data_IF_652356165911
#
_entry.id   IF_652356165911
#
_cell.length_a   1.000
_cell.length_b   1.000
_cell.length_c   1.000
_cell.angle_alpha   90.00
_cell.angle_beta   90.00
_cell.angle_gamma   90.00
#
_symmetry.space_group_name_H-M   'P 1'
#
loop_
_entity.id
_entity.type
_entity.pdbx_description
1 polymer ?
#
# COMPACT_ATOMS: atom_id res chain seq x y z
N UNK A 1 38.29 -4.68 -59.49
CA UNK A 1 38.12 -5.49 -58.61
C UNK A 1 38.57 -5.02 -57.08
N UNK A 2 37.34 -4.92 -56.53
CA UNK A 2 37.36 -4.18 -55.13
C UNK A 2 37.92 -4.84 -54.01
N UNK A 3 38.92 -4.36 -53.39
CA UNK A 3 39.96 -5.18 -52.86
C UNK A 3 39.59 -5.22 -51.25
N UNK A 4 38.36 -3.93 -50.95
CA UNK A 4 37.79 -3.77 -49.78
C UNK A 4 37.24 -5.03 -49.56
N UNK A 5 36.22 -5.85 -50.11
CA UNK A 5 35.58 -7.22 -49.27
C UNK A 5 36.24 -8.34 -49.08
N UNK A 6 37.72 -8.05 -48.63
CA UNK A 6 38.39 -9.18 -48.27
C UNK A 6 38.60 -9.02 -46.80
N UNK A 7 38.40 -7.84 -46.50
CA UNK A 7 38.55 -8.10 -44.70
C UNK A 7 38.23 -8.87 -43.95
N UNK A 8 38.67 -9.77 -42.92
CA UNK A 8 38.17 -10.44 -42.16
C UNK A 8 37.51 -9.85 -40.97
N UNK A 9 36.69 -10.79 -40.98
CA UNK A 9 35.46 -10.32 -40.06
C UNK A 9 35.38 -11.14 -38.73
N UNK A 10 35.26 -10.64 -37.42
CA UNK A 10 35.76 -11.28 -36.19
C UNK A 10 34.22 -11.86 -35.17
N UNK A 11 33.80 -13.00 -35.79
CA UNK A 11 32.56 -13.26 -35.10
C UNK A 11 32.82 -13.90 -34.28
N UNK A 12 31.81 -13.24 -33.23
CA UNK A 12 31.64 -13.91 -31.85
C UNK A 12 30.12 -14.52 -31.40
N UNK A 13 30.68 -15.24 -31.02
CA UNK A 13 29.20 -16.20 -30.62
C UNK A 13 29.20 -16.16 -29.19
N UNK A 14 27.67 -16.01 -28.45
CA UNK A 14 27.78 -16.02 -27.27
C UNK A 14 27.26 -16.92 -26.73
N UNK A 15 27.67 -18.22 -25.66
CA UNK A 15 28.00 -19.20 -25.39
C UNK A 15 26.39 -19.04 -24.21
N UNK A 16 25.74 -19.99 -23.59
CA UNK A 16 25.06 -20.30 -22.94
C UNK A 16 25.69 -21.17 -21.33
N UNK A 17 27.61 -21.16 -21.51
CA UNK A 17 27.88 -21.74 -20.33
C UNK A 17 28.98 -20.58 -19.71
N UNK A 18 28.30 -19.26 -20.37
CA UNK A 18 29.20 -17.85 -20.31
C UNK A 18 31.04 -17.84 -20.74
N UNK A 19 31.14 -18.85 -21.84
CA UNK A 19 32.25 -18.90 -22.54
C UNK A 19 32.05 -18.27 -23.75
N UNK A 20 32.58 -17.19 -24.33
CA UNK A 20 31.99 -16.94 -25.25
C UNK A 20 33.28 -16.71 -26.62
N UNK A 21 33.01 -17.32 -27.99
CA UNK A 21 34.04 -18.03 -28.64
C UNK A 21 34.43 -17.11 -29.91
N UNK A 22 35.17 -16.69 -30.13
CA UNK A 22 35.34 -15.64 -30.94
C UNK A 22 36.37 -16.26 -31.80
N UNK A 23 36.12 -16.13 -33.05
CA UNK A 23 37.06 -16.74 -34.54
C UNK A 23 37.01 -15.44 -35.53
N UNK A 24 38.19 -15.55 -36.33
CA UNK A 24 37.72 -14.51 -37.48
C UNK A 24 37.27 -15.49 -38.70
N UNK A 25 36.48 -14.78 -39.46
CA UNK A 25 36.04 -15.28 -40.75
C UNK A 25 36.23 -15.01 -41.76
N UNK A 26 35.87 -15.13 -43.13
CA UNK A 26 36.00 -14.17 -44.39
C UNK A 26 34.30 -13.69 -44.90
N UNK A 27 34.59 -12.68 -45.24
CA UNK A 27 33.25 -12.03 -45.62
C UNK A 27 32.56 -13.16 -46.46
N UNK A 28 33.14 -13.33 -47.48
CA UNK A 28 32.80 -14.75 -48.47
C UNK A 28 32.65 -15.90 -48.02
N UNK A 29 33.24 -16.37 -47.13
CA UNK A 29 33.03 -17.41 -46.43
C UNK A 29 32.01 -18.46 -46.93
N UNK A 30 31.36 -19.59 -46.76
CA UNK A 30 30.06 -20.17 -46.46
C UNK A 30 29.69 -20.46 -45.43
N UNK A 31 27.91 -20.00 -44.81
CA UNK A 31 28.03 -20.13 -43.45
C UNK A 31 28.26 -21.48 -42.76
N UNK A 32 28.32 -22.64 -43.46
CA UNK A 32 29.09 -23.59 -43.11
C UNK A 32 30.38 -24.02 -42.47
N UNK A 33 30.96 -22.33 -42.92
CA UNK A 33 32.45 -22.01 -42.29
C UNK A 33 32.49 -22.05 -40.23
N UNK A 34 31.20 -21.60 -40.01
CA UNK A 34 31.17 -20.88 -38.72
C UNK A 34 30.58 -22.33 -38.21
N UNK A 35 30.16 -22.93 -38.25
CA UNK A 35 29.55 -23.93 -38.01
C UNK A 35 30.42 -25.07 -37.49
N UNK A 36 31.71 -25.37 -38.50
CA UNK A 36 32.91 -26.37 -38.82
C UNK A 36 33.79 -26.14 -37.68
N UNK A 37 34.18 -24.35 -37.28
CA UNK A 37 35.29 -24.01 -36.53
C UNK A 37 34.05 -24.00 -34.76
N UNK A 38 32.85 -23.82 -35.13
CA UNK A 38 32.00 -24.14 -33.65
C UNK A 38 31.76 -25.47 -33.14
N UNK A 39 31.82 -26.62 -34.13
CA UNK A 39 31.83 -28.27 -33.31
C UNK A 39 33.40 -28.31 -33.10
N UNK A 40 34.33 -28.09 -33.89
CA UNK A 40 35.88 -27.93 -33.50
C UNK A 40 36.27 -27.71 -31.88
N UNK A 41 35.92 -25.90 -31.73
CA UNK A 41 35.70 -25.13 -30.34
C UNK A 41 34.92 -25.77 -29.43
N UNK A 42 34.10 -26.03 -29.91
CA UNK A 42 32.55 -26.43 -28.82
C UNK A 42 31.78 -27.81 -29.31
N UNK A 43 32.68 -29.19 -29.09
CA UNK A 43 31.83 -30.60 -29.30
C UNK A 43 30.90 -30.40 -28.67
N UNK A 44 30.26 -30.18 -27.66
CA UNK A 44 28.93 -30.33 -26.66
C UNK A 44 27.83 -29.98 -27.57
N UNK A 45 27.91 -29.09 -28.54
CA UNK A 45 27.05 -28.69 -29.96
C UNK A 45 26.45 -29.63 -30.33
N UNK A 46 27.27 -30.98 -30.81
CA UNK A 46 27.09 -31.71 -31.65
C UNK A 46 25.79 -32.58 -30.96
N UNK A 47 26.39 -32.82 -29.78
CA UNK A 47 24.79 -33.90 -29.12
C UNK A 47 23.69 -33.14 -28.59
N UNK A 48 23.95 -31.45 -28.92
CA UNK A 48 22.58 -30.80 -28.01
C UNK A 48 21.66 -29.97 -29.34
N UNK A 49 20.52 -29.96 -29.21
CA UNK A 49 19.66 -28.95 -30.18
C UNK A 49 20.05 -27.60 -29.70
N UNK A 50 20.68 -27.01 -30.32
CA UNK A 50 20.77 -25.71 -30.70
C UNK A 50 20.32 -24.82 -31.67
N UNK A 51 19.86 -23.21 -31.40
CA UNK A 51 19.80 -22.59 -32.56
C UNK A 51 20.40 -20.97 -32.38
N UNK A 52 21.13 -20.85 -33.80
CA UNK A 52 22.37 -19.58 -33.62
C UNK A 52 21.69 -18.51 -34.30
N UNK A 53 21.56 -17.36 -33.51
CA UNK A 53 20.73 -16.21 -34.18
C UNK A 53 21.51 -14.66 -34.15
N UNK A 54 21.54 -13.78 -35.20
CA UNK A 54 22.13 -12.66 -34.86
C UNK A 54 21.20 -12.08 -33.96
N UNK A 55 22.23 -10.66 -33.43
CA UNK A 55 21.19 -9.56 -32.64
C UNK A 55 20.10 -9.51 -33.26
N UNK A 56 19.32 -9.31 -34.31
CA UNK A 56 18.26 -9.44 -35.22
C UNK A 56 17.55 -10.62 -34.92
N UNK A 57 17.53 -11.47 -34.54
CA UNK A 57 17.03 -13.07 -34.42
C UNK A 57 17.17 -13.35 -35.45
N UNK A 58 18.01 -13.02 -36.28
CA UNK A 58 17.49 -13.74 -37.79
C UNK A 58 18.70 -15.24 -37.24
N UNK A 59 17.88 -16.45 -38.02
CA UNK A 59 18.32 -17.47 -38.12
C UNK A 59 19.86 -17.49 -38.74
N UNK A 60 20.73 -18.32 -38.47
CA UNK A 60 21.57 -18.55 -38.91
C UNK A 60 21.27 -20.05 -39.77
N UNK A 61 21.62 -20.30 -40.80
CA UNK A 61 21.11 -21.42 -41.32
C UNK A 61 22.70 -22.41 -41.82
N UNK A 62 22.56 -23.42 -41.73
CA UNK A 62 23.33 -24.78 -42.49
C UNK A 62 23.68 -24.34 -44.01
N UNK A 63 24.10 -23.22 -44.87
CA UNK A 63 23.94 -22.81 -45.94
C UNK A 63 25.11 -22.17 -46.43
N UNK A 64 25.44 -22.15 -47.65
CA UNK A 64 26.54 -21.76 -48.50
C UNK A 64 26.45 -20.52 -49.01
N UNK A 65 25.46 -19.53 -48.31
CA UNK A 65 25.50 -18.34 -48.33
C UNK A 65 26.70 -17.67 -47.55
N UNK A 66 27.37 -16.66 -48.22
CA UNK A 66 28.42 -15.69 -47.71
C UNK A 66 27.65 -15.40 -46.09
N UNK A 67 29.01 -15.73 -45.10
CA UNK A 67 29.06 -14.54 -44.07
C UNK A 67 28.38 -13.13 -44.09
N UNK A 68 28.45 -12.51 -45.19
CA UNK A 68 28.44 -10.77 -45.53
C UNK A 68 26.64 -10.75 -45.86
N UNK A 69 26.17 -11.69 -45.64
CA UNK A 69 24.37 -11.59 -45.91
C UNK A 69 23.90 -11.59 -44.30
N UNK A 70 24.82 -12.28 -43.53
CA UNK A 70 24.09 -11.79 -41.76
C UNK A 70 24.84 -10.19 -41.58
N UNK A 71 25.42 -9.66 -42.22
CA UNK A 71 25.85 -7.96 -41.52
C UNK A 71 25.33 -7.09 -42.16
N UNK A 72 24.37 -5.81 -40.82
CA UNK A 72 23.38 -4.63 -41.04
C UNK A 72 24.21 -3.99 -41.73
N UNK A 73 25.87 -4.09 -41.94
CA UNK A 73 26.42 -3.19 -42.86
C UNK A 73 27.84 -3.91 -43.07
N UNK A 74 28.33 -3.18 -44.54
CA UNK A 74 29.28 -3.96 -45.36
C UNK A 74 30.62 -3.88 -45.06
N UNK A 75 30.28 -2.46 -44.25
CA UNK A 75 31.11 -1.85 -43.36
C UNK A 75 31.46 -2.40 -41.82
N UNK A 76 30.24 -3.60 -41.36
CA UNK A 76 30.83 -3.84 -40.65
C UNK A 76 32.11 -5.08 -40.22
N UNK A 77 33.09 -4.82 -39.10
CA UNK A 77 34.19 -6.01 -38.48
C UNK A 77 34.13 -6.55 -37.76
N UNK A 78 33.06 -6.93 -37.12
CA UNK A 78 32.27 -7.88 -36.55
C UNK A 78 30.58 -8.19 -36.45
N UNK A 79 30.79 -9.86 -36.00
CA UNK A 79 29.43 -10.00 -36.38
C UNK A 79 28.77 -11.35 -35.14
N UNK A 80 28.18 -10.60 -34.50
CA UNK A 80 27.51 -11.22 -33.17
C UNK A 80 26.63 -11.89 -32.89
N UNK A 81 26.71 -13.35 -32.97
CA UNK A 81 25.98 -14.40 -32.64
C UNK A 81 25.35 -14.74 -31.88
N UNK A 82 24.41 -15.48 -31.33
CA UNK A 82 23.31 -16.19 -30.18
C UNK A 82 23.70 -17.85 -30.32
N UNK A 83 24.17 -18.26 -29.49
CA UNK A 83 23.96 -19.78 -29.53
C UNK A 83 22.70 -19.73 -28.32
N UNK A 84 21.68 -20.44 -28.88
CA UNK A 84 20.43 -20.38 -27.85
C UNK A 84 20.33 -21.94 -27.74
N UNK A 85 19.59 -22.57 -26.55
CA UNK A 85 19.35 -24.18 -26.68
C UNK A 85 17.52 -23.88 -26.55
N UNK A 86 16.83 -24.67 -27.41
CA UNK A 86 15.32 -24.55 -27.40
C UNK A 86 15.12 -25.58 -26.09
N UNK A 87 14.71 -24.56 -25.20
CA UNK A 87 13.70 -25.40 -23.79
C UNK A 87 12.99 -26.19 -24.54
N UNK A 88 12.52 -27.53 -24.04
CA UNK A 88 11.63 -28.54 -24.27
C UNK A 88 10.23 -27.97 -23.06
N UNK A 89 9.92 -26.55 -22.97
CA UNK A 89 9.30 -26.08 -22.53
C UNK A 89 7.43 -25.58 -22.51
N UNK A 90 6.60 -25.77 -22.06
CA UNK A 90 5.02 -25.39 -22.69
C UNK A 90 4.91 -24.24 -22.71
N UNK A 91 3.64 -24.12 -23.37
CA UNK A 91 3.15 -22.22 -23.86
C UNK A 91 2.34 -21.98 -22.52
N UNK A 92 2.58 -22.36 -21.43
CA UNK A 92 1.44 -22.64 -20.36
C UNK A 92 1.31 -20.87 -19.30
N UNK A 93 2.56 -19.96 -19.17
CA UNK A 93 2.51 -18.87 -18.67
C UNK A 93 2.14 -17.57 -18.64
N UNK A 94 2.45 -17.56 -20.42
CA UNK A 94 1.90 -16.40 -20.65
C UNK A 94 0.46 -15.89 -20.61
N UNK A 95 -0.88 -16.85 -21.13
CA UNK A 95 -1.75 -17.19 -20.66
C UNK A 95 -2.22 -17.25 -19.58
N UNK A 96 -2.02 -17.68 -18.53
CA UNK A 96 -2.55 -17.85 -17.24
C UNK A 96 -1.91 -16.11 -16.52
N UNK A 97 -0.11 -15.71 -16.64
CA UNK A 97 -0.61 -14.78 -16.57
C UNK A 97 -1.69 -13.50 -17.54
N UNK A 98 -1.96 -13.46 -18.27
CA UNK A 98 -3.20 -12.78 -19.16
C UNK A 98 -4.57 -12.75 -18.51
N UNK A 99 -4.55 -14.19 -18.38
CA UNK A 99 -6.10 -14.41 -17.46
C UNK A 99 -5.94 -13.74 -16.76
N UNK A 100 -5.34 -13.55 -15.46
CA UNK A 100 -4.63 -13.26 -14.27
C UNK A 100 -4.77 -11.92 -14.12
N UNK A 101 -4.06 -11.05 -15.13
CA UNK A 101 -4.02 -9.51 -14.99
C UNK A 101 -5.82 -9.02 -15.78
N UNK A 102 -6.31 -10.19 -16.40
CA UNK A 102 -7.89 -9.71 -17.01
C UNK A 102 -8.46 -9.77 -16.00
N UNK A 103 -8.52 -10.77 -15.22
CA UNK A 103 -9.44 -11.05 -14.10
C UNK A 103 -9.01 -9.64 -13.14
N UNK A 104 -8.17 -9.10 -12.73
CA UNK A 104 -7.60 -7.85 -12.18
C UNK A 104 -8.27 -6.74 -12.34
N UNK A 105 -7.76 -6.49 -13.64
CA UNK A 105 -8.66 -5.00 -14.36
C UNK A 105 -10.29 -5.15 -14.40
N UNK A 106 -10.75 -6.17 -14.61
CA UNK A 106 -12.04 -6.03 -14.95
C UNK A 106 -12.71 -5.98 -13.41
N UNK A 107 -12.04 -6.40 -11.93
CA UNK A 107 -12.76 -6.39 -10.85
C UNK A 107 -12.52 -5.18 -10.23
N UNK A 108 -11.19 -4.32 -10.76
CA UNK A 108 -11.13 -2.80 -10.18
C UNK A 108 -12.02 -2.00 -10.84
N UNK A 109 -12.41 -1.52 -12.53
CA UNK A 109 -13.10 -0.89 -12.83
C UNK A 109 -14.58 -1.31 -12.03
N UNK A 110 -15.12 -2.07 -11.99
CA UNK A 110 -16.53 -2.42 -11.15
C UNK A 110 -16.27 -1.00 -9.98
N UNK A 111 -15.61 -1.31 -9.27
CA UNK A 111 -15.72 -0.55 -7.83
C UNK A 111 -15.34 0.99 -8.06
N UNK A 112 -14.38 1.34 -9.05
CA UNK A 112 -13.88 2.80 -9.54
C UNK A 112 -14.80 3.37 -10.12
N UNK A 113 -15.92 2.95 -10.82
CA UNK A 113 -16.71 3.50 -11.68
C UNK A 113 -17.88 4.40 -10.77
N UNK A 114 -17.91 3.80 -9.90
CA UNK A 114 -19.28 4.49 -9.03
C UNK A 114 -18.30 5.24 -7.56
N UNK A 115 -17.61 4.78 -7.23
CA UNK A 115 -16.68 5.79 -6.15
C UNK A 115 -16.16 6.95 -7.24
N UNK A 116 -15.68 7.45 -8.73
CA UNK A 116 -14.80 8.05 -8.99
C UNK A 116 -15.91 9.38 -9.03
N UNK A 117 -17.33 9.26 -9.33
CA UNK A 117 -18.29 10.51 -9.02
C UNK A 117 -18.15 11.57 -10.03
N UNK A 118 -16.93 10.74 -11.52
CA UNK A 118 -16.61 11.56 -12.49
C UNK A 118 -17.97 12.29 -13.55
N UNK A 119 -18.78 11.53 -13.73
CA UNK A 119 -19.76 11.68 -14.67
C UNK A 119 -20.67 12.77 -13.66
N UNK A 120 -21.19 13.61 -14.70
CA UNK A 120 -21.99 14.91 -14.41
C UNK A 120 -23.65 14.51 -14.74
N UNK A 121 -24.14 15.03 -13.77
CA UNK A 121 -25.72 15.01 -14.63
C UNK A 121 -25.39 16.24 -15.72
N UNK A 122 -27.36 16.04 -16.20
CA UNK A 122 -27.81 16.97 -17.25
C UNK A 122 -27.36 18.43 -17.01
N UNK A 123 -27.70 18.86 -15.24
CA UNK A 123 -27.52 19.69 -15.02
C UNK A 123 -25.91 20.71 -14.80
N UNK A 124 -25.05 19.71 -15.51
CA UNK A 124 -23.45 20.10 -15.22
C UNK A 124 -23.17 19.29 -14.49
N UNK A 125 -23.65 19.25 -12.97
CA UNK A 125 -22.88 18.83 -11.68
C UNK A 125 -22.47 17.70 -11.62
N UNK A 126 -21.42 17.39 -10.81
CA UNK A 126 -20.65 16.56 -10.60
C UNK A 126 -21.60 15.33 -10.01
N UNK A 127 -22.06 14.05 -9.77
CA UNK A 127 -22.50 13.11 -9.03
C UNK A 127 -21.77 13.27 -7.98
N UNK A 128 -20.56 13.38 -7.29
CA UNK A 128 -20.04 13.27 -6.25
C UNK A 128 -20.52 14.43 -5.44
N UNK A 129 -20.34 15.58 -5.61
CA UNK A 129 -21.11 16.73 -5.04
C UNK A 129 -22.23 16.41 -4.83
N UNK A 130 -22.90 16.23 -5.79
CA UNK A 130 -24.49 15.81 -5.24
C UNK A 130 -24.80 14.71 -4.15
N UNK A 131 -24.09 13.62 -4.25
CA UNK A 131 -23.84 12.60 -2.74
C UNK A 131 -23.20 13.03 -1.59
N UNK A 132 -22.10 14.38 -2.02
CA UNK A 132 -22.00 14.91 -0.93
C UNK A 132 -23.13 15.61 -0.02
N UNK A 133 -23.85 16.58 -0.76
CA UNK A 133 -24.90 17.20 -0.54
C UNK A 133 -25.69 16.66 0.00
N UNK A 134 -26.21 15.25 -0.54
CA UNK A 134 -27.24 14.55 0.29
C UNK A 134 -26.67 13.47 1.28
N UNK A 135 -25.67 13.40 1.88
CA UNK A 135 -25.02 12.76 3.19
C UNK A 135 -25.05 14.11 3.95
N UNK A 136 -24.83 15.29 3.91
CA UNK A 136 -24.91 16.29 4.62
C UNK A 136 -26.00 16.63 4.88
N UNK A 137 -27.45 16.57 3.94
CA UNK A 137 -28.76 16.71 4.11
C UNK A 137 -28.96 15.92 5.36
N UNK A 138 -28.99 14.92 5.20
CA UNK A 138 -29.15 13.53 5.65
C UNK A 138 -29.05 13.80 7.48
N UNK A 139 -27.41 14.30 7.19
CA UNK A 139 -26.66 14.32 8.76
C UNK A 139 -27.37 15.70 9.31
N UNK A 140 -28.08 16.71 8.86
CA UNK A 140 -28.88 17.69 9.45
C UNK A 140 -29.72 17.40 9.83
N UNK A 141 -30.41 16.55 9.17
CA UNK A 141 -31.75 16.12 9.62
C UNK A 141 -31.72 15.05 10.84
N UNK A 142 -30.91 14.09 10.81
CA UNK A 142 -30.43 13.27 11.82
C UNK A 142 -29.86 14.27 13.46
N UNK A 143 -29.05 15.09 13.13
CA UNK A 143 -28.83 15.78 14.27
C UNK A 143 -29.61 16.42 15.57
N UNK A 144 -30.61 16.95 14.94
CA UNK A 144 -31.97 17.29 16.08
C UNK A 144 -32.27 15.76 16.63
N UNK A 145 -32.39 14.49 15.96
CA UNK A 145 -33.37 13.31 16.49
C UNK A 145 -31.89 12.84 17.50
N UNK A 146 -30.65 12.69 17.26
CA UNK A 146 -29.53 12.82 17.87
C UNK A 146 -29.82 12.94 19.19
N UNK A 147 -29.83 14.35 19.17
CA UNK A 147 -29.66 15.06 20.19
C UNK A 147 -30.42 14.91 21.08
N UNK A 148 -31.87 14.98 20.50
CA UNK A 148 -32.66 14.35 21.61
C UNK A 148 -32.99 12.91 22.35
N UNK A 149 -31.82 12.04 21.14
CA UNK A 149 -31.63 10.98 22.19
C UNK A 149 -30.30 10.62 23.68
N UNK A 150 -29.84 11.52 22.69
CA UNK A 150 -29.11 11.80 23.97
C UNK A 150 -29.07 12.42 25.25
N UNK A 151 -29.89 13.48 25.24
CA UNK A 151 -30.81 14.47 26.58
C UNK A 151 -31.95 13.54 26.83
N UNK A 152 -32.30 12.67 26.48
CA UNK A 152 -33.55 11.65 26.81
C UNK A 152 -32.74 10.58 27.74
N UNK A 153 -31.32 9.60 27.61
CA UNK A 153 -30.40 9.36 27.62
C UNK A 153 -29.97 9.62 28.68
N UNK A 154 -29.43 10.76 29.06
CA UNK A 154 -28.97 11.73 29.81
C UNK A 154 -29.99 11.85 31.06
N UNK A 155 -30.90 12.45 30.72
CA UNK A 155 -32.04 12.33 31.72
C UNK A 155 -32.89 11.22 32.56
N UNK A 156 -32.60 10.01 31.68
CA UNK A 156 -32.48 8.25 32.03
C UNK A 156 -31.78 8.28 33.30
N UNK A 157 -30.37 8.55 33.01
CA UNK A 157 -29.33 8.35 33.27
C UNK A 157 -29.06 9.27 35.19
N UNK A 158 -29.50 10.48 34.96
CA UNK A 158 -29.96 11.26 36.24
C UNK A 158 -31.08 10.75 36.92
N UNK A 159 -32.18 10.36 36.37
CA UNK A 159 -33.27 9.34 37.21
C UNK A 159 -33.02 8.16 37.83
N UNK A 160 -32.23 7.83 37.34
CA UNK A 160 -31.85 6.01 37.47
C UNK A 160 -30.57 6.49 39.11
N UNK A 161 -30.21 7.26 38.56
CA UNK A 161 -28.70 8.03 40.40
C UNK A 161 -29.73 8.21 41.31
N UNK A 162 -30.78 9.59 41.00
CA UNK A 162 -31.39 10.14 41.96
C UNK A 162 -32.14 8.88 42.47
N UNK A 163 -32.90 7.73 41.72
CA UNK A 163 -33.66 6.93 42.46
C UNK A 163 -32.59 5.92 43.12
N UNK A 164 -31.26 5.70 42.79
CA UNK A 164 -30.81 4.70 43.49
C UNK A 164 -30.08 5.72 44.76
N UNK A 165 -30.13 7.06 44.63
CA UNK A 165 -29.65 7.25 46.16
C UNK A 165 -30.94 8.10 46.96
N UNK A 166 -32.52 7.56 46.35
CA UNK A 166 -33.36 7.75 47.23
C UNK A 166 -33.66 6.49 47.62
N UNK A 167 -33.37 5.62 46.91
CA UNK A 167 -33.53 4.14 47.70
C UNK A 167 -32.12 4.12 48.58
N UNK A 168 -31.23 4.54 48.10
CA UNK A 168 -30.35 4.31 49.36
C UNK A 168 -30.55 5.29 50.68
N UNK A 169 -31.02 6.58 50.66
CA UNK A 169 -31.70 7.79 51.77
C UNK A 169 -32.68 6.33 52.26
N UNK A 170 -33.67 6.33 51.73
CA UNK A 170 -34.87 5.22 52.45
C UNK A 170 -34.08 3.67 52.76
N UNK A 171 -32.97 3.44 52.61
CA UNK A 171 -32.67 2.29 52.84
C UNK A 171 -31.52 2.88 53.99
N UNK A 172 -31.33 4.23 54.64
CA UNK A 172 -30.58 4.50 55.23
C UNK A 172 -31.42 4.87 56.52
N UNK A 173 -32.89 5.64 55.93
CA UNK A 173 -33.92 6.12 57.16
C UNK A 173 -34.81 5.53 57.87
N UNK A 174 -34.84 4.18 57.29
CA UNK A 174 -35.31 2.54 57.11
C UNK A 174 -34.80 1.81 58.01
N UNK A 175 -33.66 1.65 57.99
CA UNK A 175 -32.33 0.95 58.77
C UNK A 175 -32.22 1.45 60.04
N UNK A 176 -33.08 1.39 60.88
CA UNK A 176 -33.38 1.70 62.05
C UNK A 176 -31.77 1.54 62.43
N UNK A 177 -31.17 2.85 63.07
CA UNK A 177 -30.28 2.89 64.26
C UNK A 177 -28.67 2.07 64.22
N UNK A 178 -28.64 1.39 63.49
CA UNK A 178 -27.32 0.71 62.83
C UNK A 178 -26.04 0.87 62.08
N UNK A 179 -26.63 2.34 61.85
CA UNK A 179 -24.93 3.19 61.47
C UNK A 179 -24.76 4.16 62.39
N UNK A 180 -24.15 4.00 63.73
CA UNK A 180 -23.55 4.91 64.05
C UNK A 180 -22.50 5.55 63.67
N UNK A 181 -22.69 6.64 62.85
CA UNK A 181 -21.42 7.26 62.20
C UNK A 181 -20.58 7.21 63.04
N UNK A 182 -19.19 7.26 63.73
CA UNK A 182 -18.31 7.52 64.63
C UNK A 182 -18.24 8.87 64.55
N UNK A 183 -19.18 9.93 65.43
CA UNK A 183 -18.93 11.35 65.68
C UNK A 183 -17.60 11.96 65.04
N UNK A 184 -16.52 11.30 66.41
CA UNK A 184 -14.83 11.41 65.58
C UNK A 184 -14.59 11.57 64.22
N UNK A 185 -15.28 10.66 63.22
CA UNK A 185 -14.88 10.43 62.13
C UNK A 185 -15.66 11.56 61.11
N UNK A 186 -16.52 11.79 61.86
CA UNK A 186 -17.29 12.84 61.27
C UNK A 186 -16.88 14.21 61.38
N UNK A 187 -16.27 14.34 62.73
CA UNK A 187 -15.27 15.86 63.56
C UNK A 187 -13.90 16.03 62.74
N UNK A 188 -13.39 14.63 62.24
CA UNK A 188 -11.66 14.32 61.67
C UNK A 188 -12.36 14.95 60.75
N UNK A 189 -13.65 14.22 59.39
CA UNK A 189 -13.59 15.14 58.11
C UNK A 189 -13.80 16.30 57.99
N UNK A 190 -14.72 17.35 58.93
CA UNK A 190 -15.26 18.15 58.89
C UNK A 190 -13.61 19.25 59.19
N UNK A 191 -13.13 18.75 60.17
CA UNK A 191 -12.00 19.23 60.57
C UNK A 191 -10.87 19.32 59.19
N UNK A 192 -10.50 18.06 58.84
CA UNK A 192 -9.44 18.13 57.59
C UNK A 192 -10.22 19.40 56.46
N UNK A 193 -11.62 19.28 56.44
CA UNK A 193 -12.52 19.96 55.25
C UNK A 193 -12.13 21.58 55.67
N UNK A 194 -11.79 22.13 57.13
CA UNK A 194 -12.24 23.02 57.34
C UNK A 194 -10.65 23.74 57.46
N UNK A 195 -9.59 22.66 57.56
CA UNK A 195 -8.23 22.55 57.24
C UNK A 195 -7.87 23.13 56.15
N UNK A 196 -8.30 22.32 55.13
CA UNK A 196 -8.34 22.53 53.35
C UNK A 196 -9.12 23.72 53.09
N UNK A 197 -10.01 24.47 53.58
CA UNK A 197 -11.05 25.37 53.60
C UNK A 197 -10.02 26.86 53.75
N UNK A 198 -9.27 26.77 54.64
CA UNK A 198 -8.33 27.29 55.67
C UNK A 198 -7.18 27.52 54.85
N UNK A 199 -6.57 26.53 54.12
CA UNK A 199 -5.70 26.96 53.17
C UNK A 199 -5.69 27.58 51.89
N UNK A 200 -7.04 26.82 51.32
CA UNK A 200 -7.22 27.48 49.86
C UNK A 200 -7.34 29.40 50.62
N UNK A 201 -8.40 29.56 51.65
CA UNK A 201 -8.72 30.98 51.60
C UNK A 201 -7.16 31.80 52.49
N UNK A 202 -6.23 31.07 52.98
CA UNK A 202 -4.80 31.78 53.05
C UNK A 202 -4.21 31.85 51.85
N UNK A 203 -4.50 31.03 50.63
CA UNK A 203 -3.71 31.08 49.69
C UNK A 203 -3.99 32.42 48.91
N UNK A 204 -5.66 32.30 48.57
CA UNK A 204 -6.13 33.09 48.32
C UNK A 204 -5.83 35.09 48.57
N UNK A 205 -6.07 34.88 49.80
CA UNK A 205 -5.49 36.54 50.40
C UNK A 205 -3.95 36.39 50.40
N UNK A 206 -3.18 35.69 50.14
CA UNK A 206 -1.86 36.00 50.13
C UNK A 206 -1.64 36.38 48.37
N UNK A 207 -2.69 35.75 47.45
CA UNK A 207 -2.50 35.70 46.03
C UNK A 207 -2.92 37.32 46.10
N UNK A 208 -4.05 37.80 47.06
CA UNK A 208 -4.73 39.09 46.85
C UNK A 208 -3.37 40.04 47.27
N UNK A 209 -3.16 39.89 48.46
CA UNK A 209 -2.10 40.70 49.45
C UNK A 209 -0.51 40.86 47.63
N UNK A 210 -0.09 40.15 47.55
CA UNK A 210 1.02 40.10 46.67
C UNK A 210 0.54 40.95 45.49
N UNK A 211 -0.70 41.22 44.73
CA UNK A 211 -0.77 41.84 43.90
C UNK A 211 -0.82 43.47 44.02
N UNK A 212 -0.44 44.04 45.01
CA UNK A 212 -0.93 45.46 45.35
C UNK A 212 0.44 45.89 45.68
N UNK A 213 1.85 45.62 44.84
CA UNK A 213 3.19 46.14 45.55
C UNK A 213 3.64 45.83 44.02
N UNK A 214 3.78 46.65 43.05
CA UNK A 214 4.20 47.19 41.61
C UNK A 214 4.10 47.75 40.70
N UNK A 215 3.69 48.90 40.72
CA UNK A 215 3.89 50.03 39.75
C UNK A 215 4.50 50.82 39.49
N UNK A 216 5.80 50.70 38.28
CA UNK A 216 6.08 51.65 37.59
C UNK A 216 7.14 51.16 36.77
N UNK A 217 6.94 51.67 35.19
CA UNK A 217 7.08 52.22 34.11
C UNK A 217 9.04 51.50 34.02
N UNK A 218 9.20 51.16 32.58
CA UNK A 218 10.19 51.42 31.79
C UNK A 218 9.82 51.18 30.25
N UNK A 219 10.08 51.69 29.43
CA UNK A 219 9.62 52.25 27.82
C UNK A 219 10.74 51.60 26.78
N UNK A 220 10.22 51.12 25.89
CA UNK A 220 11.22 50.37 25.20
C UNK A 220 12.34 50.72 23.98
N UNK A 221 13.20 49.50 24.08
CA UNK A 221 14.47 49.93 22.46
C UNK A 221 14.84 48.58 22.00
N UNK A 222 15.15 48.65 20.73
CA UNK A 222 14.94 47.35 20.09
C UNK A 222 16.54 47.01 19.84
N UNK A 223 16.85 45.85 19.88
CA UNK A 223 17.65 45.18 18.43
C UNK A 223 18.07 43.64 18.72
N UNK A 224 17.40 42.91 18.02
CA UNK A 224 18.82 41.84 17.82
C UNK A 224 19.68 40.44 18.78
N UNK A 225 19.47 39.49 18.57
CA UNK A 225 19.11 38.49 18.15
C UNK A 225 19.60 36.78 18.64
N UNK A 226 18.45 36.12 18.73
CA UNK A 226 18.36 34.59 19.19
C UNK A 226 19.55 33.34 20.01
N UNK A 227 19.57 32.40 20.07
CA UNK A 227 18.15 31.93 21.01
C UNK A 227 18.54 31.12 22.16
N UNK A 228 17.45 30.81 22.98
CA UNK A 228 17.15 30.26 24.36
C UNK A 228 15.99 29.21 23.78
N UNK A 229 16.72 27.79 24.12
CA UNK A 229 15.88 26.74 24.10
C UNK A 229 14.38 27.33 24.62
N UNK A 230 13.18 26.96 23.92
CA UNK A 230 12.07 26.98 24.44
C UNK A 230 11.11 25.13 24.05
N UNK A 231 11.10 24.94 25.38
CA UNK A 231 10.13 23.88 26.01
C UNK A 231 8.70 24.22 25.11
N UNK A 232 8.88 23.02 23.92
CA UNK A 232 7.58 22.24 23.12
C UNK A 232 6.53 22.36 24.21
N UNK A 233 5.56 22.68 24.60
CA UNK A 233 4.03 22.26 25.23
C UNK A 233 3.33 22.44 24.04
N UNK A 234 2.58 21.41 23.27
CA UNK A 234 1.45 21.79 22.80
C UNK A 234 1.19 20.49 22.07
N UNK A 235 0.58 19.27 22.34
CA UNK A 235 -0.62 18.62 21.65
C UNK A 235 -0.25 17.94 20.30
N UNK A 236 -0.49 16.60 20.39
CA UNK A 236 -1.27 15.93 18.91
C UNK A 236 0.26 15.76 18.11
N UNK A 237 0.30 14.57 17.84
CA UNK A 237 0.74 13.51 17.12
C UNK A 237 2.36 12.34 17.82
N UNK A 238 1.55 11.34 16.97
CA UNK A 238 2.57 10.18 17.55
C UNK A 238 1.74 9.07 18.73
N UNK A 239 0.62 8.51 18.61
CA UNK A 239 0.78 7.32 19.39
C UNK A 239 -0.21 6.26 18.34
N UNK A 240 0.17 6.44 17.30
CA UNK A 240 -1.04 5.43 16.59
C UNK A 240 -0.49 4.55 15.46
N UNK A 241 1.05 3.91 15.66
CA UNK A 241 1.91 2.98 15.19
C UNK A 241 1.97 1.65 15.09
N UNK A 242 1.44 1.02 16.33
CA UNK A 242 1.20 -0.19 17.19
C UNK A 242 0.30 -1.12 17.06
N UNK A 243 -0.74 -0.98 15.95
CA UNK A 243 -1.80 -1.46 15.71
C UNK A 243 -1.88 -2.50 14.09
N UNK A 244 -0.52 -3.06 14.10
CA UNK A 244 -0.86 -4.26 12.77
C UNK A 244 0.18 -4.73 13.19
N UNK A 245 -0.24 -6.23 13.81
CA UNK A 245 -0.02 -7.54 14.30
C UNK A 245 -0.93 -7.83 13.21
N UNK A 246 -0.39 -8.79 12.42
CA UNK A 246 -1.14 -9.90 11.39
C UNK A 246 -1.34 -11.02 12.02
N UNK A 247 -2.79 -11.26 12.32
CA UNK A 247 -3.00 -12.70 12.96
C UNK A 247 -3.88 -13.10 12.21
N UNK A 248 -3.10 -14.38 11.41
CA UNK A 248 -3.43 -15.33 10.77
C UNK A 248 -5.23 -16.09 11.40
N UNK A 249 -6.03 -16.25 10.59
CA UNK A 249 -7.70 -17.07 10.73
C UNK A 249 -7.91 -17.80 9.54
N UNK A 250 -7.67 -19.07 9.76
CA UNK A 250 -7.59 -19.69 8.79
C UNK A 250 -9.31 -20.42 8.55
N UNK A 251 -9.93 -20.28 7.37
CA UNK A 251 -10.79 -20.85 7.15
C UNK A 251 -10.81 -22.12 5.68
N UNK A 252 -10.86 -23.15 6.04
CA UNK A 252 -10.88 -24.30 5.49
C UNK A 252 -12.61 -24.54 5.13
N UNK A 253 -12.44 -24.62 3.93
CA UNK A 253 -13.78 -24.51 3.04
C UNK A 253 -13.44 -25.76 1.99
N UNK A 254 -14.05 -27.14 2.62
CA UNK A 254 -14.30 -28.33 2.16
C UNK A 254 -14.58 -28.78 0.67
N UNK A 255 -14.04 -29.42 -0.19
CA UNK A 255 -14.47 -29.89 -1.46
C UNK A 255 -15.22 -30.50 -1.74
N UNK A 256 -16.68 -30.11 -1.14
CA UNK A 256 -17.58 -31.58 -1.14
C UNK A 256 -18.94 -30.69 -1.31
N UNK A 257 -19.07 -29.76 -2.32
CA UNK A 257 -20.43 -29.76 -3.18
C UNK A 257 -20.27 -28.69 -4.21
N UNK A 258 -19.84 -28.42 -5.75
CA UNK A 258 -20.43 -28.02 -6.57
C UNK A 258 -20.04 -28.57 -7.91
N UNK A 259 -20.88 -29.92 -8.28
CA UNK A 259 -21.01 -30.23 -9.57
C UNK A 259 -21.78 -29.64 -10.72
N UNK A 260 -22.23 -28.50 -11.22
CA UNK A 260 -22.91 -28.13 -12.16
C UNK A 260 -22.97 -28.80 -13.45
N UNK A 261 -23.63 -29.79 -13.46
CA UNK A 261 -23.82 -31.04 -15.35
C UNK A 261 -23.82 -29.74 -16.25
N UNK A 262 -22.86 -29.29 -17.41
CA UNK A 262 -23.26 -29.06 -18.42
C UNK A 262 -22.97 -29.52 -19.63
N UNK A 263 -24.32 -29.72 -20.01
CA UNK A 263 -25.16 -29.82 -21.44
C UNK A 263 -24.17 -29.34 -22.30
N UNK A 264 -23.27 -29.91 -23.23
CA UNK A 264 -22.88 -29.07 -24.37
C UNK A 264 -23.85 -29.21 -25.33
N UNK A 265 -24.01 -27.66 -26.33
CA UNK A 265 -24.81 -27.63 -27.48
C UNK A 265 -23.56 -27.41 -27.96
N UNK A 266 -24.14 -28.67 -29.23
CA UNK A 266 -23.36 -29.34 -30.10
C UNK A 266 -23.26 -28.64 -31.16
N UNK A 267 -21.96 -28.31 -32.28
CA UNK A 267 -21.58 -27.64 -33.90
C UNK A 267 -22.77 -28.13 -34.76
N UNK A 268 -23.19 -27.77 -35.27
CA UNK A 268 -23.45 -27.87 -36.50
C UNK A 268 -22.32 -27.69 -37.37
N UNK A 269 -22.60 -29.23 -38.10
CA UNK A 269 -21.63 -29.41 -39.73
C UNK A 269 -21.91 -28.70 -40.84
N UNK A 270 -20.88 -27.77 -41.08
CA UNK A 270 -21.54 -26.73 -42.22
C UNK A 270 -20.78 -27.86 -43.84
N UNK A 271 -22.22 -28.43 -44.03
CA UNK A 271 -22.57 -29.02 -45.72
C UNK A 271 -21.71 -28.37 -46.83
#
# INVERSE_FOLDING_TARGET
>A
MDSATQSPITVIVNSIRGQDIAFPAEKDAPLTSIYDILYERAPWIQTSTYILTTNSRRAVRHDAAPVSSLLSSPSDTFLSLRLTVPLCGGKGGFGSILRAQGGRMSSRKKKQGEANGSSRNLDGRRLRTVAEAKTLAEYLAIKPEMEQREKDERRKKWEDIVESTERKQDELMHAGGKARLDGKWLEDKEEAENKTKEAIEKMLLAQMASSEDDEVESKPTASASKPVQQRAMFGWDDEDDEFMSDSEDEDEVSEEDMNPVFEGKGKAKAT
#
